data_IF_436905478090
#
_entry.id   IF_436905478090
#
_cell.length_a   1.000
_cell.length_b   1.000
_cell.length_c   1.000
_cell.angle_alpha   90.00
_cell.angle_beta   90.00
_cell.angle_gamma   90.00
#
_symmetry.space_group_name_H-M   'P 1'
#
loop_
_entity.id
_entity.type
_entity.pdbx_description
1 polymer ?
#
# COMPACT_ATOMS: atom_id res chain seq x y z
N UNK A 1 4.25 41.76 -12.90
CA UNK A 1 3.44 40.55 -14.18
C UNK A 1 4.47 38.95 -14.33
N UNK A 2 4.34 38.10 -13.52
CA UNK A 2 5.42 36.77 -13.79
C UNK A 2 5.00 36.39 -14.88
N UNK A 3 5.96 35.97 -15.29
CA UNK A 3 6.19 35.26 -17.33
C UNK A 3 5.22 33.78 -16.87
N UNK A 4 4.51 33.59 -17.37
CA UNK A 4 3.16 32.22 -17.10
C UNK A 4 4.10 31.41 -18.06
N UNK A 5 5.25 31.67 -19.07
CA UNK A 5 6.27 30.10 -19.33
C UNK A 5 7.30 30.30 -18.66
N UNK A 6 7.75 30.23 -17.36
CA UNK A 6 8.71 29.28 -16.29
C UNK A 6 8.69 27.86 -16.94
N UNK A 7 9.96 27.76 -17.42
CA UNK A 7 9.64 26.24 -17.50
C UNK A 7 9.67 25.48 -15.98
N UNK A 8 8.87 23.91 -15.64
CA UNK A 8 8.75 24.14 -14.67
C UNK A 8 10.29 23.43 -14.56
N UNK A 9 10.36 23.68 -13.02
CA UNK A 9 11.94 23.61 -12.34
C UNK A 9 12.56 22.30 -12.69
N UNK A 10 13.66 22.12 -13.57
CA UNK A 10 14.39 21.15 -13.89
C UNK A 10 14.14 19.99 -13.00
N UNK A 11 13.86 18.56 -13.64
CA UNK A 11 13.73 17.66 -13.09
C UNK A 11 14.79 17.59 -11.55
N UNK A 12 14.61 17.05 -10.46
CA UNK A 12 15.35 17.18 -9.59
C UNK A 12 16.97 16.57 -10.27
N UNK A 13 17.99 16.86 -10.36
CA UNK A 13 19.05 16.26 -10.70
C UNK A 13 19.21 15.01 -10.31
N UNK A 14 19.90 13.69 -10.69
CA UNK A 14 20.13 12.94 -10.24
C UNK A 14 21.48 12.62 -9.95
N UNK A 15 21.55 12.72 -8.59
CA UNK A 15 22.23 13.05 -7.81
C UNK A 15 22.97 11.77 -7.20
N UNK A 16 23.79 10.90 -7.40
CA UNK A 16 24.33 9.34 -6.71
C UNK A 16 23.36 8.49 -7.62
N UNK A 17 24.46 7.56 -7.56
CA UNK A 17 24.02 6.22 -8.34
C UNK A 17 23.46 5.43 -7.61
N UNK A 18 22.65 5.77 -6.89
CA UNK A 18 22.01 4.54 -5.73
C UNK A 18 20.59 4.76 -6.33
N UNK A 19 20.61 3.28 -6.26
CA UNK A 19 18.79 2.29 -6.86
C UNK A 19 17.97 3.06 -6.37
N UNK A 20 17.74 4.04 -5.44
CA UNK A 20 16.82 4.29 -4.96
C UNK A 20 16.46 6.04 -4.23
N UNK A 21 15.56 6.47 -4.74
CA UNK A 21 15.32 8.10 -4.98
C UNK A 21 14.56 8.64 -3.83
N UNK A 22 14.98 9.88 -3.17
CA UNK A 22 14.17 10.34 -2.69
C UNK A 22 13.01 11.52 -3.22
N UNK A 23 11.77 11.38 -2.92
CA UNK A 23 10.86 11.65 -3.48
C UNK A 23 9.95 12.38 -2.87
N UNK A 24 9.07 13.73 -3.08
CA UNK A 24 8.09 14.72 -2.70
C UNK A 24 6.99 13.77 -3.06
N UNK A 25 6.07 13.00 -1.56
CA UNK A 25 5.37 12.22 -1.35
C UNK A 25 3.98 13.64 -1.27
N UNK A 26 2.91 13.08 -2.67
CA UNK A 26 1.71 14.79 -2.39
C UNK A 26 0.65 13.34 -2.63
N UNK A 27 0.26 12.95 -1.25
CA UNK A 27 -1.01 11.57 -1.42
C UNK A 27 -2.45 11.80 -2.43
N UNK A 28 -2.74 13.07 -2.40
CA UNK A 28 -3.90 13.69 -2.94
C UNK A 28 -3.59 13.56 -4.57
N UNK A 29 -2.65 14.22 -4.84
CA UNK A 29 -1.78 14.55 -6.22
C UNK A 29 -1.59 12.82 -7.09
N UNK A 30 -1.10 11.80 -5.89
CA UNK A 30 -0.89 10.65 -6.60
C UNK A 30 -2.38 10.03 -6.97
N UNK A 31 -3.45 10.41 -6.38
CA UNK A 31 -4.77 10.20 -6.16
C UNK A 31 -5.08 10.35 -7.48
N UNK A 32 -5.18 11.73 -8.24
CA UNK A 32 -5.47 11.88 -9.46
C UNK A 32 -4.84 11.63 -10.27
N UNK A 33 -3.46 11.55 -10.46
CA UNK A 33 -2.65 10.89 -10.83
C UNK A 33 -2.86 9.72 -11.17
N UNK A 34 -3.39 8.25 -10.18
CA UNK A 34 -3.34 7.28 -10.47
C UNK A 34 -5.22 6.94 -11.44
N UNK A 35 -5.85 8.02 -10.81
CA UNK A 35 -7.22 8.12 -11.67
C UNK A 35 -6.79 8.09 -13.11
N UNK A 36 -6.23 9.17 -13.44
CA UNK A 36 -5.34 9.49 -14.81
C UNK A 36 -5.13 8.56 -15.85
N UNK A 37 -3.94 7.89 -15.21
CA UNK A 37 -3.41 6.27 -15.29
C UNK A 37 -4.12 5.23 -15.98
N UNK A 38 -5.65 4.96 -15.18
CA UNK A 38 -6.20 4.30 -15.01
C UNK A 38 -7.39 4.66 -16.64
N UNK A 39 -7.42 5.51 -16.42
CA UNK A 39 -8.65 5.86 -17.63
C UNK A 39 -9.62 5.61 -17.65
N UNK A 40 -9.71 5.22 -18.96
CA UNK A 40 -11.36 4.52 -19.40
C UNK A 40 -10.98 2.83 -18.78
N UNK A 41 -10.18 2.46 -18.66
CA UNK A 41 -10.17 0.83 -17.81
C UNK A 41 -10.34 1.18 -16.22
N UNK A 42 -10.71 2.13 -15.99
CA UNK A 42 -11.07 2.21 -14.37
C UNK A 42 -11.82 1.26 -13.49
N UNK A 43 -12.79 0.85 -14.42
CA UNK A 43 -13.93 -0.08 -13.71
C UNK A 43 -13.45 -1.46 -13.82
N UNK A 44 -12.03 -1.94 -14.82
CA UNK A 44 -11.92 -3.16 -14.56
C UNK A 44 -10.77 -3.37 -13.73
N UNK A 45 -9.88 -2.60 -13.62
CA UNK A 45 -8.72 -2.22 -12.17
C UNK A 45 -10.03 -1.99 -11.01
N UNK A 46 -11.04 -1.73 -10.88
CA UNK A 46 -12.15 -2.12 -9.70
C UNK A 46 -12.57 -3.77 -9.49
N UNK A 47 -12.81 -4.19 -10.79
CA UNK A 47 -13.01 -5.59 -10.24
C UNK A 47 -12.05 -6.12 -10.20
N UNK A 48 -10.59 -6.01 -10.75
CA UNK A 48 -9.55 -6.67 -10.40
C UNK A 48 -9.13 -6.71 -9.03
N UNK A 49 -8.82 -5.23 -8.42
CA UNK A 49 -8.79 -5.10 -6.81
C UNK A 49 -9.84 -5.85 -6.17
N UNK A 50 -10.91 -5.79 -6.71
CA UNK A 50 -12.28 -6.16 -5.35
C UNK A 50 -11.89 -7.89 -5.47
N UNK A 51 -11.52 -8.57 -6.65
CA UNK A 51 -11.63 -9.77 -6.90
C UNK A 51 -10.15 -10.07 -5.98
N UNK A 52 -9.28 -9.40 -6.16
CA UNK A 52 -7.82 -9.40 -5.82
C UNK A 52 -8.10 -9.89 -4.49
N UNK A 53 -8.52 -8.56 -3.32
CA UNK A 53 -8.67 -9.43 -2.31
C UNK A 53 -9.79 -9.73 -1.71
N UNK A 54 -10.86 -10.65 -2.17
CA UNK A 54 -11.97 -10.85 -1.97
C UNK A 54 -10.99 -12.57 -1.62
N UNK A 55 -10.77 -12.88 -2.52
CA UNK A 55 -9.83 -13.99 -3.40
C UNK A 55 -8.85 -14.56 -2.04
N UNK A 56 -7.95 -13.44 -2.08
CA UNK A 56 -6.60 -13.13 -1.81
C UNK A 56 -7.33 -13.55 0.21
N UNK A 57 -8.68 -13.08 0.48
CA UNK A 57 -9.41 -13.21 2.26
C UNK A 57 -9.76 -15.03 2.47
N UNK A 58 -9.65 -15.52 0.91
CA UNK A 58 -11.06 -16.41 1.23
C UNK A 58 -10.22 -17.63 1.66
N UNK A 59 -8.66 -17.95 1.46
CA UNK A 59 -7.74 -18.47 2.10
C UNK A 59 -6.96 -18.25 2.58
N UNK A 60 -6.81 -18.95 3.95
CA UNK A 60 -5.94 -18.02 5.29
C UNK A 60 -4.67 -17.26 4.62
N UNK A 61 -4.41 -16.58 4.26
CA UNK A 61 -3.43 -15.51 4.10
C UNK A 61 -2.53 -15.79 2.71
N UNK A 62 -2.88 -17.34 2.28
CA UNK A 62 -1.87 -18.29 1.53
C UNK A 62 -2.21 -17.32 -0.39
N UNK A 63 -3.45 -17.04 -0.37
CA UNK A 63 -3.44 -16.15 -1.58
C UNK A 63 -3.20 -14.77 -1.61
N UNK A 64 -3.18 -13.95 -0.54
CA UNK A 64 -2.97 -12.21 -0.72
C UNK A 64 -1.69 -11.74 -1.12
N UNK A 65 -0.76 -12.37 -1.12
CA UNK A 65 0.62 -12.14 -1.92
C UNK A 65 -0.06 -12.53 -3.48
N UNK A 66 0.35 -13.59 -3.90
CA UNK A 66 0.20 -13.82 -5.08
C UNK A 66 -0.98 -12.99 -5.80
N UNK A 67 -2.02 -12.87 -5.32
CA UNK A 67 -2.99 -11.27 -5.75
C UNK A 67 -2.59 -10.20 -5.88
N UNK A 68 -1.90 -10.16 -4.60
CA UNK A 68 -1.14 -8.61 -4.89
C UNK A 68 -0.28 -8.49 -5.86
N UNK A 69 0.88 -9.38 -5.93
CA UNK A 69 1.27 -9.37 -7.25
C UNK A 69 0.93 -9.46 -8.67
N UNK A 70 -0.73 -9.89 -8.94
CA UNK A 70 -1.25 -9.71 -9.70
C UNK A 70 -2.42 -8.45 -10.10
N UNK A 71 -1.96 -7.68 -9.09
CA UNK A 71 -2.73 -6.56 -8.94
C UNK A 71 -1.61 -5.33 -9.75
N UNK A 72 -0.08 -5.56 -9.06
CA UNK A 72 0.97 -4.58 -9.64
C UNK A 72 1.11 -5.13 -10.77
N UNK A 73 0.89 -6.49 -11.15
CA UNK A 73 1.55 -6.58 -12.76
C UNK A 73 0.38 -6.29 -13.30
N UNK A 74 -1.17 -6.13 -13.07
CA UNK A 74 -1.88 -5.25 -14.07
C UNK A 74 -1.25 -3.65 -14.34
N UNK A 75 -0.94 -2.89 -13.00
CA UNK A 75 -0.67 -1.91 -13.15
C UNK A 75 0.48 -1.17 -14.50
N UNK A 76 1.51 -2.75 -13.61
CA UNK A 76 3.02 -2.41 -14.64
C UNK A 76 2.62 -2.51 -16.34
N UNK A 77 1.63 -3.51 -16.34
CA UNK A 77 1.15 -3.51 -18.06
C UNK A 77 -0.11 -2.66 -18.43
N UNK A 78 -0.80 -1.92 -17.36
CA UNK A 78 -1.05 -0.44 -17.70
C UNK A 78 -0.37 0.47 -18.64
N UNK A 79 0.89 0.57 -18.00
CA UNK A 79 1.97 1.39 -18.66
C UNK A 79 2.35 0.88 -20.23
N UNK A 80 2.30 0.05 -20.49
CA UNK A 80 2.64 -0.98 -21.71
C UNK A 80 1.63 -0.90 -22.72
N UNK A 81 0.25 -0.94 -22.30
CA UNK A 81 -0.85 -0.93 -23.26
C UNK A 81 -2.02 -1.48 -22.37
N UNK A 82 -3.55 -1.84 -22.84
CA UNK A 82 -4.60 -2.04 -22.34
C UNK A 82 -4.32 -3.17 -21.71
N UNK A 83 -5.13 -3.41 -20.43
CA UNK A 83 -4.40 -4.18 -19.55
C UNK A 83 -6.48 -5.19 -19.58
N UNK A 84 -6.13 -6.87 -19.65
CA UNK A 84 -7.13 -7.85 -19.56
C UNK A 84 -7.46 -7.96 -17.85
N UNK A 85 -8.59 -8.83 -17.55
CA UNK A 85 -9.12 -9.44 -16.19
C UNK A 85 -8.08 -10.62 -15.90
N UNK A 86 -7.58 -11.20 -16.87
CA UNK A 86 -7.06 -12.68 -16.58
C UNK A 86 -5.50 -12.31 -16.28
N UNK A 87 -5.29 -11.24 -16.76
CA UNK A 87 -3.52 -10.47 -16.49
C UNK A 87 -3.46 -10.95 -14.67
N UNK A 88 -4.95 -10.35 -14.35
CA UNK A 88 -4.50 -10.98 -12.17
C UNK A 88 -3.89 -12.25 -12.02
N UNK A 89 -4.46 -12.73 -12.45
CA UNK A 89 -4.22 -14.17 -12.14
C UNK A 89 -2.57 -14.57 -12.61
N UNK A 90 -1.79 -13.84 -13.48
CA UNK A 90 0.12 -14.11 -13.87
C UNK A 90 0.58 -13.77 -12.37
N UNK A 91 -0.14 -13.07 -10.81
CA UNK A 91 0.35 -12.73 -10.07
C UNK A 91 1.05 -14.21 -9.03
N UNK A 92 0.07 -15.30 -10.14
CA UNK A 92 0.47 -16.80 -9.46
C UNK A 92 2.08 -17.11 -9.55
N UNK A 93 2.81 -16.62 -11.15
CA UNK A 93 4.07 -16.83 -11.46
C UNK A 93 4.82 -16.53 -10.65
N UNK A 94 4.80 -15.74 -9.53
CA UNK A 94 5.40 -15.24 -8.49
C UNK A 94 5.22 -15.94 -7.24
N UNK A 95 4.44 -16.82 -6.59
CA UNK A 95 3.74 -17.61 -5.69
C UNK A 95 4.57 -18.02 -4.56
N UNK A 96 5.91 -18.67 -4.82
CA UNK A 96 6.50 -18.73 -3.65
C UNK A 96 7.78 -17.70 -2.85
N UNK A 97 7.77 -16.87 -3.61
CA UNK A 97 8.33 -15.58 -3.35
C UNK A 97 6.98 -14.05 -2.65
N UNK A 98 6.11 -14.03 -3.09
CA UNK A 98 5.14 -13.43 -2.72
C UNK A 98 4.06 -13.93 -1.57
N UNK A 99 4.50 -15.11 -1.32
CA UNK A 99 3.91 -15.93 -0.22
C UNK A 99 4.59 -15.98 0.91
N UNK A 100 6.49 -15.92 0.89
CA UNK A 100 7.32 -15.37 1.27
C UNK A 100 7.07 -14.29 1.89
N UNK A 101 6.98 -13.70 1.39
CA UNK A 101 6.68 -11.52 1.50
C UNK A 101 6.14 -11.27 2.36
N UNK A 102 4.62 -12.13 2.12
CA UNK A 102 3.26 -12.07 2.51
C UNK A 102 3.15 -12.60 4.43
N UNK A 103 3.83 -13.87 4.47
CA UNK A 103 4.19 -14.71 6.03
C UNK A 103 4.99 -13.51 6.78
N UNK A 104 6.02 -12.72 5.83
CA UNK A 104 6.48 -11.79 7.19
C UNK A 104 6.04 -10.76 6.92
N UNK A 105 5.43 -9.97 6.17
CA UNK A 105 4.21 -9.04 6.37
C UNK A 105 3.43 -9.31 7.16
N UNK A 106 2.84 -10.32 7.42
CA UNK A 106 1.43 -10.62 8.32
C UNK A 106 2.14 -10.62 9.70
N UNK A 107 2.88 -11.73 9.40
CA UNK A 107 3.88 -13.02 10.41
C UNK A 107 3.87 -11.49 11.42
N UNK A 108 4.88 -9.95 10.77
CA UNK A 108 4.70 -8.62 11.83
C UNK A 108 4.56 -8.29 12.62
N UNK A 109 2.95 -8.13 11.81
CA UNK A 109 1.88 -7.16 12.21
C UNK A 109 1.06 -7.81 12.85
N UNK A 110 1.24 -9.42 13.52
CA UNK A 110 0.46 -10.22 14.14
C UNK A 110 1.28 -9.89 15.18
N UNK A 111 2.48 -9.95 15.40
CA UNK A 111 3.62 -9.72 16.72
C UNK A 111 2.23 -8.29 17.23
N UNK A 112 1.77 -7.57 16.72
CA UNK A 112 1.57 -6.38 17.54
C UNK A 112 0.01 -6.90 17.85
N UNK A 113 -1.00 -7.11 16.77
CA UNK A 113 -2.16 -7.28 16.85
C UNK A 113 -2.26 -8.61 17.74
N UNK A 114 -1.87 -9.13 17.90
CA UNK A 114 -2.20 -10.10 18.81
C UNK A 114 -2.13 -10.23 20.35
N UNK A 115 -0.60 -8.88 20.97
CA UNK A 115 -0.59 -8.73 22.24
C UNK A 115 -1.62 -7.51 22.46
N UNK A 116 -2.13 -6.75 21.78
CA UNK A 116 -2.95 -5.90 21.30
C UNK A 116 -4.36 -6.19 21.88
N UNK A 117 -4.97 -7.30 20.50
CA UNK A 117 -6.30 -7.68 21.38
C UNK A 117 -6.21 -8.50 22.40
N UNK A 118 -5.12 -9.28 22.46
CA UNK A 118 -5.56 -9.37 24.17
C UNK A 118 -5.38 -8.57 25.26
N UNK A 119 -4.77 -7.93 25.01
CA UNK A 119 -5.07 -6.51 26.03
C UNK A 119 -6.09 -5.87 26.01
N UNK A 120 -6.66 -5.55 24.85
CA UNK A 120 -8.23 -5.39 24.64
C UNK A 120 -8.61 -6.03 25.44
N UNK A 121 -8.67 -7.05 25.14
CA UNK A 121 -9.70 -8.34 25.65
C UNK A 121 -9.44 -8.17 27.12
N UNK A 122 -8.51 -8.04 27.90
CA UNK A 122 -8.24 -8.19 28.98
C UNK A 122 -8.78 -7.24 29.77
N UNK A 123 -8.40 -5.97 29.44
CA UNK A 123 -8.82 -4.34 30.08
C UNK A 123 -10.01 -4.51 29.74
N UNK A 124 -11.10 -5.16 28.43
CA UNK A 124 -12.39 -5.00 28.51
C UNK A 124 -12.97 -5.62 29.69
N UNK A 125 -12.69 -7.15 29.53
CA UNK A 125 -13.44 -7.68 30.90
C UNK A 125 -12.98 -7.83 31.97
N UNK A 126 -11.54 -7.42 32.15
CA UNK A 126 -11.16 -6.56 33.91
C UNK A 126 -12.23 -5.39 34.50
N UNK A 127 -12.85 -4.80 33.58
CA UNK A 127 -13.81 -3.58 33.62
C UNK A 127 -14.97 -3.66 33.74
N UNK A 128 -15.66 -4.53 33.52
CA UNK A 128 -16.55 -4.81 33.28
C UNK A 128 -16.64 -5.74 34.44
N UNK A 129 -15.37 -6.77 34.84
CA UNK A 129 -15.87 -7.48 35.85
C UNK A 129 -15.61 -6.36 37.37
N UNK A 130 -15.02 -5.35 37.04
CA UNK A 130 -14.71 -4.62 38.30
C UNK A 130 -16.27 -3.39 38.48
N UNK A 131 -16.90 -3.56 37.90
CA UNK A 131 -18.29 -2.75 37.44
C UNK A 131 -19.37 -3.00 37.28
N UNK A 132 -19.42 -4.66 38.73
CA UNK A 132 -20.74 -5.64 38.95
C UNK A 132 -21.70 -5.80 36.98
N UNK A 133 -20.84 -5.98 36.06
CA UNK A 133 -20.95 -6.48 34.72
C UNK A 133 -21.17 -5.33 34.49
N UNK A 134 -21.62 -4.07 34.33
CA UNK A 134 -22.21 -2.95 33.68
C UNK A 134 -20.26 -2.42 32.71
N UNK A 135 -20.34 -1.72 31.77
CA UNK A 135 -19.71 -1.43 30.98
C UNK A 135 -18.70 0.03 31.76
N UNK A 136 -17.91 -0.08 32.31
CA UNK A 136 -17.70 0.98 32.68
C UNK A 136 -17.08 2.34 31.89
N UNK A 137 -17.51 3.62 32.33
CA UNK A 137 -17.38 4.64 31.63
C UNK A 137 -16.16 5.22 31.31
N UNK A 138 -14.78 4.90 31.96
CA UNK A 138 -13.64 4.82 31.93
C UNK A 138 -12.90 4.23 30.33
N UNK A 139 -13.94 3.20 30.18
CA UNK A 139 -13.71 2.39 28.68
C UNK A 139 -13.55 2.87 27.73
N UNK A 140 -14.59 4.07 27.38
CA UNK A 140 -14.33 4.88 26.38
C UNK A 140 -13.64 5.84 26.27
N UNK A 141 -12.87 5.99 27.23
CA UNK A 141 -11.42 6.83 27.25
C UNK A 141 -10.41 6.08 26.80
N UNK A 142 -10.19 4.51 27.36
CA UNK A 142 -9.11 3.88 26.87
C UNK A 142 -8.93 2.92 25.93
N UNK A 143 -9.75 2.43 25.88
CA UNK A 143 -10.10 1.65 24.59
C UNK A 143 -10.19 2.21 23.13
N UNK A 144 -10.24 3.32 22.73
CA UNK A 144 -10.02 3.98 21.78
C UNK A 144 -8.84 5.10 21.78
N UNK A 145 -8.10 5.01 22.77
CA UNK A 145 -6.97 5.57 22.84
C UNK A 145 -5.70 4.48 22.33
N UNK A 146 -6.54 3.57 23.02
CA UNK A 146 -5.44 2.17 22.93
C UNK A 146 -5.47 1.51 21.35
N UNK A 147 -6.96 1.57 20.55
CA UNK A 147 -7.13 1.64 19.24
C UNK A 147 -5.93 2.51 18.07
N UNK A 148 -6.17 3.57 19.02
CA UNK A 148 -5.48 4.88 17.90
C UNK A 148 -3.92 4.28 18.10
N UNK A 149 -3.43 4.27 19.07
CA UNK A 149 -1.72 3.48 19.38
C UNK A 149 -1.85 2.48 18.57
N UNK A 150 -2.46 1.51 18.58
CA UNK A 150 -2.26 0.09 17.80
C UNK A 150 -2.62 0.51 16.19
N UNK A 151 -3.58 1.08 16.19
CA UNK A 151 -3.61 1.90 14.41
C UNK A 151 -2.30 2.49 13.59
N UNK A 152 -1.49 3.49 14.95
CA UNK A 152 -0.56 4.33 14.43
C UNK A 152 1.04 3.42 14.38
N UNK A 153 0.85 2.52 14.98
CA UNK A 153 1.97 1.34 15.27
C UNK A 153 2.11 0.18 14.16
N UNK A 154 0.68 -0.09 13.59
CA UNK A 154 0.43 -1.05 12.54
C UNK A 154 0.86 -0.15 11.59
N UNK A 155 0.58 1.24 11.54
CA UNK A 155 1.03 2.19 9.90
C UNK A 155 2.20 2.46 10.02
N UNK A 156 2.91 2.56 10.95
CA UNK A 156 4.64 2.31 11.43
C UNK A 156 4.90 1.55 10.20
N UNK A 157 4.91 0.17 10.95
CA UNK A 157 5.42 -1.09 10.69
C UNK A 157 4.78 -1.70 8.80
N UNK A 158 3.85 -0.90 8.01
CA UNK A 158 3.70 -1.58 7.23
C UNK A 158 4.05 -0.34 6.00
N UNK A 159 4.77 0.71 6.65
CA UNK A 159 5.47 1.27 5.95
C UNK A 159 7.09 0.95 4.77
N UNK A 160 7.82 0.28 5.48
CA UNK A 160 8.84 -0.66 5.05
C UNK A 160 8.33 -1.63 4.08
N UNK A 161 7.16 -2.10 3.82
CA UNK A 161 6.83 -3.20 3.01
C UNK A 161 5.79 -2.66 1.95
N UNK A 162 5.16 -1.70 2.03
CA UNK A 162 4.63 -0.83 1.20
C UNK A 162 5.11 -1.03 -0.57
N UNK A 163 6.30 -1.53 -0.82
CA UNK A 163 6.82 -1.38 -2.26
C UNK A 163 7.28 -2.84 -2.33
N UNK A 164 7.11 -4.19 -1.53
CA UNK A 164 7.59 -5.06 -1.66
C UNK A 164 6.75 -5.74 -2.96
N UNK A 165 5.80 -5.98 -3.15
CA UNK A 165 4.86 -6.58 -4.14
C UNK A 165 5.19 -6.01 -5.62
N UNK A 166 5.46 -4.50 -5.44
CA UNK A 166 6.01 -4.42 -7.34
C UNK A 166 7.51 -4.76 -7.54
N UNK A 167 8.27 -4.59 -6.53
CA UNK A 167 9.41 -5.24 -6.59
C UNK A 167 9.70 -6.13 -6.94
N UNK A 168 8.83 -7.71 -6.62
CA UNK A 168 8.63 -8.62 -6.50
C UNK A 168 8.62 -9.11 -8.48
N UNK A 169 7.24 -8.35 -8.64
CA UNK A 169 6.91 -8.47 -9.77
C UNK A 169 7.90 -7.97 -11.35
N UNK A 170 8.21 -6.65 -10.57
CA UNK A 170 8.68 -5.91 -11.56
C UNK A 170 9.99 -5.79 -12.08
N UNK A 171 10.97 -6.34 -11.25
CA UNK A 171 12.34 -6.87 -11.30
C UNK A 171 12.40 -8.57 -10.94
N UNK A 172 11.28 -9.13 -10.77
CA UNK A 172 11.73 -10.29 -10.77
C UNK A 172 12.28 -10.85 -9.31
N UNK A 173 12.43 -10.03 -7.90
CA UNK A 173 13.27 -10.36 -6.95
C UNK A 173 12.70 -11.51 -6.27
N UNK A 174 13.50 -12.16 -5.75
CA UNK A 174 12.95 -13.23 -4.43
C UNK A 174 12.62 -12.02 -3.33
N UNK A 175 11.68 -13.29 -2.15
CA UNK A 175 10.87 -12.23 -1.24
C UNK A 175 12.10 -11.08 -0.48
N UNK A 176 13.39 -11.77 0.16
CA UNK A 176 13.95 -11.28 1.17
C UNK A 176 14.61 -10.35 0.60
N UNK A 177 15.40 -9.86 -0.51
CA UNK A 177 15.63 -9.39 -1.70
C UNK A 177 14.95 -7.94 -1.31
N UNK A 178 13.57 -7.88 -1.92
CA UNK A 178 12.72 -7.45 -2.41
C UNK A 178 12.13 -6.70 -1.03
N UNK A 179 11.96 -7.33 0.05
CA UNK A 179 11.88 -6.52 1.75
C UNK A 179 12.97 -5.44 1.78
N UNK A 180 13.99 -6.10 1.67
CA UNK A 180 15.47 -5.41 1.88
C UNK A 180 15.66 -3.79 0.79
N UNK A 181 15.17 -3.91 -0.49
CA UNK A 181 15.11 -2.91 -1.01
C UNK A 181 14.04 -2.20 -1.03
N UNK A 182 12.57 -2.80 0.02
CA UNK A 182 11.90 -1.80 0.12
C UNK A 182 12.05 -0.93 1.41
N UNK A 183 12.31 -1.93 2.24
CA UNK A 183 13.40 -1.40 3.28
C UNK A 183 13.77 0.03 3.18
N UNK A 184 14.97 -0.03 2.18
CA UNK A 184 15.83 0.87 1.43
C UNK A 184 14.97 2.11 1.25
N UNK A 185 14.24 1.90 0.52
CA UNK A 185 12.97 3.08 0.14
C UNK A 185 11.98 3.92 0.48
N UNK A 186 11.49 2.85 1.80
CA UNK A 186 10.55 3.34 3.05
C UNK A 186 11.32 4.42 3.53
N UNK A 187 12.88 4.06 4.15
CA UNK A 187 13.59 4.75 4.85
C UNK A 187 13.96 6.20 4.48
N UNK A 188 13.98 6.12 3.12
CA UNK A 188 14.54 7.50 2.19
C UNK A 188 13.61 8.43 2.25
N UNK A 189 12.15 7.59 2.19
CA UNK A 189 11.10 8.52 1.69
C UNK A 189 9.94 8.50 3.23
N UNK A 190 10.57 7.90 4.34
CA UNK A 190 9.65 7.58 5.21
C UNK A 190 8.35 8.40 5.82
N UNK A 191 8.53 9.66 5.89
CA UNK A 191 7.91 10.14 6.68
C UNK A 191 6.52 10.55 5.41
N UNK A 192 6.86 10.62 3.82
CA UNK A 192 6.15 11.02 2.78
C UNK A 192 5.16 10.00 3.01
N UNK A 193 6.16 8.88 3.28
CA UNK A 193 4.98 7.00 2.68
C UNK A 193 4.26 7.20 3.88
N UNK A 194 4.37 7.39 4.85
CA UNK A 194 3.57 7.35 6.20
C UNK A 194 2.28 8.39 6.14
N UNK A 195 2.35 9.42 5.51
CA UNK A 195 1.48 10.67 5.28
C UNK A 195 1.01 10.09 4.48
N UNK A 196 1.14 9.18 3.45
CA UNK A 196 0.40 8.76 2.35
C UNK A 196 -0.58 7.71 2.99
N UNK A 197 -0.13 7.26 3.55
CA UNK A 197 -0.85 5.47 3.80
C UNK A 197 -1.87 6.11 5.43
N UNK A 198 -1.12 7.63 5.89
CA UNK A 198 -1.86 8.09 7.03
C UNK A 198 -3.59 8.61 6.13
N UNK A 199 -3.28 9.60 5.17
CA UNK A 199 -4.22 10.28 4.29
C UNK A 199 -5.31 9.00 3.83
N UNK A 200 -4.50 7.56 2.98
CA UNK A 200 -5.41 6.47 2.56
C UNK A 200 -6.22 5.86 3.57
N UNK A 201 -5.55 5.56 4.68
CA UNK A 201 -6.50 4.41 5.69
C UNK A 201 -7.41 6.42 6.34
N UNK A 202 -7.42 7.05 6.31
CA UNK A 202 -8.77 7.91 7.17
C UNK A 202 -9.64 8.35 5.65
N UNK A 203 -9.16 8.26 4.98
CA UNK A 203 -10.07 8.46 3.12
C UNK A 203 -10.47 6.88 3.39
N UNK A 204 -10.22 5.98 3.68
CA UNK A 204 -10.78 4.50 3.41
C UNK A 204 -11.54 4.78 4.68
N UNK A 205 -11.03 4.96 5.96
CA UNK A 205 -12.39 5.13 7.17
C UNK A 205 -13.82 6.14 6.88
N UNK A 206 -13.68 6.93 6.37
CA UNK A 206 -14.78 7.87 5.46
C UNK A 206 -15.45 7.28 5.00
N UNK A 207 -15.11 6.34 3.58
CA UNK A 207 -15.43 5.64 3.01
C UNK A 207 -16.05 4.39 3.46
N UNK A 208 -15.62 3.76 4.68
CA UNK A 208 -16.09 2.85 4.78
C UNK A 208 -17.88 2.84 5.64
N UNK A 209 -17.78 4.17 6.55
CA UNK A 209 -18.43 5.07 7.43
C UNK A 209 -19.57 5.17 6.28
N UNK A 210 -19.42 5.91 4.96
CA UNK A 210 -20.45 5.37 3.77
C UNK A 210 -20.78 4.59 2.57
N UNK A 211 -21.25 3.31 4.56
CA UNK A 211 -21.80 1.56 3.35
C UNK A 211 -20.96 0.70 2.76
N UNK A 212 -18.93 0.90 3.01
CA UNK A 212 -18.62 0.43 2.28
C UNK A 212 -18.57 0.73 0.47
N UNK A 213 -19.51 1.36 0.14
CA UNK A 213 -19.41 1.22 -1.64
C UNK A 213 -18.20 2.26 -1.72
N UNK A 214 -17.77 3.03 -1.38
CA UNK A 214 -16.78 4.27 -2.04
C UNK A 214 -15.54 3.51 -1.21
N UNK A 215 -15.24 2.65 -0.65
CA UNK A 215 -13.93 1.75 -0.68
C UNK A 215 -13.49 1.23 -2.08
N UNK A 216 -14.67 0.42 -2.44
CA UNK A 216 -14.57 -0.11 -3.88
C UNK A 216 -13.67 1.01 -4.74
N UNK A 217 -14.12 2.12 -5.07
CA UNK A 217 -13.49 2.77 -5.66
C UNK A 217 -12.13 3.56 -4.99
N UNK A 218 -11.69 3.43 -4.26
CA UNK A 218 -10.52 3.95 -3.45
C UNK A 218 -9.70 2.79 -3.40
N UNK A 219 -10.18 1.96 -3.70
CA UNK A 219 -8.70 0.30 -3.49
C UNK A 219 -8.24 0.39 -4.88
N UNK A 220 -8.73 0.36 -6.26
CA UNK A 220 -7.85 1.11 -7.44
C UNK A 220 -7.17 1.91 -7.64
N UNK A 221 -7.18 3.30 -7.13
CA UNK A 221 -6.77 4.49 -6.92
C UNK A 221 -5.22 4.65 -5.83
N UNK A 222 -5.70 3.71 -4.49
CA UNK A 222 -4.64 3.29 -3.92
C UNK A 222 -3.50 2.30 -4.50
N UNK A 223 -3.90 1.17 -4.93
CA UNK A 223 -2.82 0.97 -5.50
C UNK A 223 -1.99 1.52 -6.48
N UNK A 224 -3.21 1.94 -7.59
CA UNK A 224 -2.14 2.69 -8.94
C UNK A 224 -1.37 4.01 -7.87
N UNK A 225 -1.59 4.50 -7.05
CA UNK A 225 -0.79 5.62 -6.38
C UNK A 225 0.73 5.02 -5.71
N UNK A 226 0.47 3.85 -4.83
CA UNK A 226 1.75 3.09 -4.59
C UNK A 226 2.04 2.42 -5.78
N UNK A 227 1.85 2.59 -6.50
CA UNK A 227 2.58 1.98 -7.87
C UNK A 227 3.26 2.83 -8.54
N UNK A 228 2.58 4.31 -8.59
CA UNK A 228 3.29 5.81 -9.39
C UNK A 228 4.42 5.80 -8.31
N UNK A 229 4.10 5.96 -7.03
CA UNK A 229 5.12 6.00 -6.12
C UNK A 229 6.28 5.30 -5.70
N UNK A 230 5.85 3.79 -6.80
CA UNK A 230 7.14 2.87 -6.39
C UNK A 230 8.04 3.53 -7.57
N UNK A 231 7.82 3.47 -8.87
CA UNK A 231 8.03 4.43 -9.92
C UNK A 231 8.68 5.71 -9.65
N UNK A 232 8.62 6.18 -8.89
CA UNK A 232 9.84 7.52 -8.57
C UNK A 232 10.34 7.36 -7.63
N UNK A 233 10.10 6.21 -6.74
CA UNK A 233 11.46 6.20 -5.71
C UNK A 233 12.72 5.30 -6.25
N UNK A 234 12.16 4.09 -7.36
CA UNK A 234 12.87 2.91 -7.96
C UNK A 234 12.99 3.49 -9.52
N UNK A 235 13.51 4.34 -9.87
CA UNK A 235 13.37 4.52 -10.76
C UNK A 235 14.14 3.24 -12.03
N UNK A 236 14.17 2.25 -12.53
CA UNK A 236 14.63 1.31 -13.39
C UNK A 236 15.14 1.71 -14.77
N UNK A 237 16.62 1.72 -14.91
CA UNK A 237 17.03 2.11 -16.40
C UNK A 237 15.96 1.62 -16.57
N UNK A 238 15.45 2.87 -17.64
CA UNK A 238 14.77 2.29 -18.84
C UNK A 238 15.34 2.59 -20.04
N UNK A 239 15.44 0.99 -20.99
CA UNK A 239 15.68 1.22 -22.10
C UNK A 239 15.15 2.39 -23.22
N UNK A 240 14.09 3.03 -22.59
CA UNK A 240 13.61 4.28 -23.33
C UNK A 240 13.78 5.04 -23.12
N UNK A 241 15.22 5.32 -22.81
CA UNK A 241 16.75 6.71 -22.49
C UNK A 241 17.43 6.75 -23.50
N UNK A 242 17.50 5.86 -24.37
CA UNK A 242 18.36 5.95 -25.51
C UNK A 242 17.60 5.66 -26.77
N UNK A 243 16.94 6.91 -27.25
CA UNK A 243 16.31 7.36 -28.50
C UNK A 243 16.18 8.49 -28.69
N UNK A 244 17.65 9.36 -29.13
CA UNK A 244 17.86 11.06 -29.28
C UNK A 244 19.54 10.83 -29.15
N UNK A 245 20.12 10.63 -30.36
CA UNK A 245 20.95 11.23 -31.01
C UNK A 245 20.70 12.28 -31.76
#
# INVERSE_FOLDING_TARGET
MSNPYEPPAAAPQVDDGSEVLRVPVRPIEQLYQAKAMLGDQFWLFCGICFVAIFVGSAVPIVLLGPMLCGVFYCFIKKEQGPVTFDMLFRGFDYFGDALLATLLVVGVAMLIEIPAGILWMVVSLGGIAMNDGEFPPWLFGVLPLLYVVVFVLIMVIQVPFTFVYPLIVDRKMKAWPAVKLSWQGARKNFWGILGMVLVYSLLGMVAACMCYVPVFFLLPLSFGSTFLLYRQVFPGNNPAGKGGD
#
